data_IF_086371005128
#
_entry.id   IF_086371005128
#
_cell.length_a   1.000
_cell.length_b   1.000
_cell.length_c   1.000
_cell.angle_alpha   90.00
_cell.angle_beta   90.00
_cell.angle_gamma   90.00
#
_symmetry.space_group_name_H-M   'P 1'
#
loop_
_entity.id
_entity.type
_entity.pdbx_description
1 polymer ?
#
# COMPACT_ATOMS: atom_id res chain seq x y z
N UNK A 1 16.68 27.75 37.21
CA UNK A 1 18.21 26.98 36.86
C UNK A 1 17.70 26.57 35.50
N UNK A 2 17.90 26.52 34.32
CA UNK A 2 18.03 26.00 32.68
C UNK A 2 19.50 25.56 32.68
N UNK A 3 19.92 24.83 32.27
CA UNK A 3 20.62 24.46 31.01
C UNK A 3 19.74 23.63 29.93
N UNK A 4 19.19 23.61 28.78
CA UNK A 4 19.43 22.84 27.70
C UNK A 4 20.68 22.98 26.87
N UNK A 5 20.92 20.93 27.03
CA UNK A 5 22.24 21.00 26.01
C UNK A 5 21.57 20.11 24.57
N UNK A 6 21.38 21.03 23.46
CA UNK A 6 21.79 20.64 21.99
C UNK A 6 22.37 19.88 21.74
N UNK A 7 22.29 18.48 20.95
CA UNK A 7 23.08 17.75 20.51
C UNK A 7 22.88 17.64 19.19
N UNK A 8 23.30 18.24 18.31
CA UNK A 8 22.88 17.89 16.44
C UNK A 8 23.87 16.83 16.47
N UNK A 9 23.51 15.76 15.30
CA UNK A 9 24.28 14.49 14.97
C UNK A 9 25.51 15.05 13.76
N UNK A 10 27.04 14.60 14.03
CA UNK A 10 27.74 14.54 13.60
C UNK A 10 27.56 13.39 11.66
N UNK A 11 27.18 14.28 10.56
CA UNK A 11 27.51 13.86 9.74
C UNK A 11 29.00 13.51 8.96
N UNK A 12 29.70 12.77 9.03
CA UNK A 12 30.50 11.99 8.28
C UNK A 12 30.50 11.79 6.95
N UNK A 13 31.05 12.98 6.09
CA UNK A 13 31.16 12.77 4.37
C UNK A 13 32.59 11.52 4.26
N UNK A 14 31.50 10.43 3.27
CA UNK A 14 32.27 9.69 2.90
C UNK A 14 32.88 10.28 1.26
N UNK A 15 34.54 10.41 1.29
CA UNK A 15 34.69 11.03 0.09
C UNK A 15 34.95 9.66 -1.15
N UNK A 16 34.25 9.48 -1.96
CA UNK A 16 34.21 8.54 -2.92
C UNK A 16 35.10 8.89 -4.05
N UNK A 17 36.43 8.48 -4.48
CA UNK A 17 37.34 8.58 -5.30
C UNK A 17 37.11 8.09 -7.01
N UNK A 18 36.69 8.53 -8.16
CA UNK A 18 36.37 8.33 -9.28
C UNK A 18 37.56 7.22 -9.72
N UNK A 19 36.60 5.87 -10.50
CA UNK A 19 37.85 5.45 -11.09
C UNK A 19 37.68 5.85 -12.31
N UNK A 20 38.94 5.46 -12.65
CA UNK A 20 38.91 5.82 -14.44
C UNK A 20 38.60 4.43 -15.46
N UNK A 21 37.66 5.27 -16.48
CA UNK A 21 38.07 5.78 -17.98
C UNK A 21 36.83 5.29 -18.60
N UNK A 22 36.34 6.15 -19.85
CA UNK A 22 35.22 6.11 -20.19
C UNK A 22 34.49 7.34 -20.76
N UNK A 23 35.17 7.56 -21.87
CA UNK A 23 34.94 8.90 -22.72
C UNK A 23 33.60 8.55 -23.76
N UNK A 24 32.30 9.71 -22.63
CA UNK A 24 31.02 9.82 -24.28
C UNK A 24 30.36 11.21 -23.51
N UNK A 25 30.43 11.86 -24.66
CA UNK A 25 30.18 13.66 -24.82
C UNK A 25 28.69 13.26 -24.53
N UNK A 26 28.06 14.50 -23.64
CA UNK A 26 27.16 15.25 -23.59
C UNK A 26 26.97 16.66 -23.52
N UNK A 27 26.95 16.98 -23.97
CA UNK A 27 27.24 19.07 -24.18
C UNK A 27 26.03 19.43 -22.62
N UNK A 28 26.16 19.89 -22.08
CA UNK A 28 24.81 20.88 -20.65
C UNK A 28 24.93 21.99 -21.41
N UNK A 29 23.86 22.53 -21.53
CA UNK A 29 23.60 23.78 -22.37
C UNK A 29 23.30 24.92 -21.18
N UNK A 30 24.07 25.38 -20.56
CA UNK A 30 23.86 26.68 -19.36
C UNK A 30 23.25 28.23 -20.52
N UNK A 31 22.17 28.01 -21.14
CA UNK A 31 21.61 29.77 -21.16
C UNK A 31 21.40 30.68 -19.83
N UNK A 32 22.23 31.28 -20.02
CA UNK A 32 22.19 32.69 -19.37
C UNK A 32 21.28 33.73 -19.72
N UNK A 33 19.98 33.70 -19.20
CA UNK A 33 19.10 34.57 -19.71
C UNK A 33 19.73 36.25 -18.98
N UNK A 34 20.32 37.21 -19.25
CA UNK A 34 20.15 38.47 -18.64
C UNK A 34 19.25 39.12 -19.53
N UNK A 35 18.44 40.04 -18.98
CA UNK A 35 17.33 40.92 -19.32
C UNK A 35 17.77 41.84 -18.73
N UNK A 36 18.29 42.52 -20.22
CA UNK A 36 18.40 44.09 -19.96
C UNK A 36 17.04 44.93 -19.77
N UNK A 37 16.44 45.58 -19.13
CA UNK A 37 15.90 46.61 -18.78
C UNK A 37 15.92 47.87 -20.30
N UNK A 38 15.34 47.95 -21.38
CA UNK A 38 15.12 49.02 -22.49
C UNK A 38 13.95 49.63 -22.50
N UNK A 39 13.28 50.79 -21.95
CA UNK A 39 12.33 51.25 -21.55
C UNK A 39 12.38 52.19 -22.89
N UNK A 40 11.67 52.04 -24.17
CA UNK A 40 10.92 53.04 -24.91
C UNK A 40 9.50 53.04 -24.63
N UNK A 41 9.18 54.15 -24.32
CA UNK A 41 7.88 54.83 -24.60
C UNK A 41 6.86 54.96 -26.01
N UNK A 42 6.16 53.74 -25.97
CA UNK A 42 5.26 54.30 -27.02
C UNK A 42 3.71 54.32 -26.58
N UNK A 43 3.65 55.72 -26.95
CA UNK A 43 2.01 55.80 -26.28
C UNK A 43 0.53 55.32 -27.77
N UNK A 44 0.19 54.45 -27.32
CA UNK A 44 -1.06 53.86 -27.77
C UNK A 44 -2.33 54.34 -27.12
N UNK A 45 -3.12 55.57 -27.35
CA UNK A 45 -4.28 55.25 -27.09
C UNK A 45 -5.58 54.64 -27.73
N UNK A 46 -6.28 53.68 -27.37
CA UNK A 46 -7.99 53.98 -27.70
C UNK A 46 -8.55 52.69 -27.04
N UNK A 47 -9.47 53.44 -26.49
CA UNK A 47 -10.72 52.63 -26.35
C UNK A 47 -10.99 51.54 -25.31
N UNK A 48 -12.02 52.00 -24.37
CA UNK A 48 -12.55 51.08 -23.26
C UNK A 48 -13.11 49.71 -23.90
N UNK A 49 -12.82 48.86 -23.69
CA UNK A 49 -13.12 47.39 -24.29
C UNK A 49 -13.87 46.90 -23.28
N UNK A 50 -14.83 46.74 -22.75
CA UNK A 50 -15.62 46.26 -21.62
C UNK A 50 -15.15 44.96 -21.43
N UNK A 51 -14.31 44.21 -21.12
CA UNK A 51 -13.74 42.79 -21.10
C UNK A 51 -14.31 42.23 -19.93
N UNK A 52 -15.93 41.65 -20.40
CA UNK A 52 -16.91 40.54 -19.44
C UNK A 52 -15.45 39.39 -19.43
N UNK A 53 -15.05 39.68 -18.41
CA UNK A 53 -13.81 38.33 -18.13
C UNK A 53 -14.76 37.59 -17.15
N UNK A 54 -15.69 36.63 -18.09
CA UNK A 54 -16.36 35.29 -17.39
C UNK A 54 -15.08 34.36 -16.81
N UNK A 55 -14.89 34.37 -15.88
CA UNK A 55 -14.14 33.42 -14.80
C UNK A 55 -14.84 31.94 -15.06
N UNK A 56 -14.09 31.27 -16.13
CA UNK A 56 -14.30 30.08 -16.05
C UNK A 56 -13.39 29.66 -14.93
N UNK A 57 -14.25 29.45 -13.39
CA UNK A 57 -13.69 28.53 -12.22
C UNK A 57 -14.37 27.29 -12.99
N UNK A 58 -12.70 26.79 -12.95
CA UNK A 58 -13.29 25.21 -12.73
C UNK A 58 -13.60 24.68 -11.82
N UNK A 59 -14.56 23.75 -11.94
CA UNK A 59 -15.00 22.64 -10.94
C UNK A 59 -13.93 22.31 -10.16
N UNK A 60 -13.68 22.47 -9.04
CA UNK A 60 -12.20 21.68 -8.12
C UNK A 60 -12.84 20.51 -7.80
N UNK A 61 -11.76 19.46 -7.92
CA UNK A 61 -12.17 17.98 -7.22
C UNK A 61 -12.79 18.08 -5.93
N UNK A 62 -14.31 18.00 -5.77
CA UNK A 62 -14.78 17.65 -3.92
C UNK A 62 -13.69 16.52 -3.25
N UNK A 63 -13.04 16.85 -2.22
CA UNK A 63 -12.64 15.28 -1.44
C UNK A 63 -13.76 14.93 -1.11
N UNK A 64 -13.87 13.61 -1.20
CA UNK A 64 -15.01 12.57 -0.70
C UNK A 64 -14.10 11.41 0.45
N UNK A 65 -14.54 10.91 1.23
CA UNK A 65 -14.46 9.61 1.97
C UNK A 65 -13.95 8.79 1.21
N UNK A 66 -13.63 7.59 1.55
CA UNK A 66 -13.39 6.54 0.50
C UNK A 66 -14.39 5.98 0.64
N UNK A 67 -14.19 4.58 -0.20
CA UNK A 67 -15.84 3.40 -0.16
C UNK A 67 -14.73 2.67 0.81
N UNK A 68 -15.47 1.88 1.74
CA UNK A 68 -14.88 0.74 2.73
C UNK A 68 -14.18 -0.25 1.75
N UNK A 69 -13.37 -0.87 1.95
CA UNK A 69 -12.25 -2.13 1.48
C UNK A 69 -12.48 -2.95 1.92
N UNK A 70 -12.51 -4.62 1.14
CA UNK A 70 -12.57 -5.66 1.45
C UNK A 70 -10.93 -6.15 2.40
N UNK A 71 -10.94 -6.24 3.93
CA UNK A 71 -9.78 -6.74 4.12
C UNK A 71 -9.19 -8.48 3.79
N UNK A 72 -8.23 -8.88 4.18
CA UNK A 72 -7.76 -10.14 4.08
C UNK A 72 -6.03 -10.15 4.34
N UNK A 73 -5.82 -10.89 5.29
CA UNK A 73 -4.25 -11.27 5.20
C UNK A 73 -4.03 -12.90 4.28
N UNK A 74 -2.77 -12.17 3.87
CA UNK A 74 -1.80 -13.66 3.24
C UNK A 74 -1.08 -14.12 4.22
N UNK A 75 -0.74 -15.61 4.53
CA UNK A 75 -0.53 -16.00 5.77
C UNK A 75 0.88 -17.51 5.39
N UNK A 76 1.98 -17.04 5.86
CA UNK A 76 3.09 -17.77 5.48
C UNK A 76 3.39 -18.54 7.08
N UNK A 77 3.08 -19.86 6.80
CA UNK A 77 3.15 -20.39 8.58
C UNK A 77 4.44 -21.66 8.39
N UNK A 78 5.14 -21.37 9.65
CA UNK A 78 5.66 -22.73 9.84
C UNK A 78 5.28 -24.31 9.71
N UNK A 79 5.69 -25.06 10.36
CA UNK A 79 5.33 -26.79 10.04
C UNK A 79 4.46 -26.64 11.30
N UNK A 80 4.91 -25.97 12.61
CA UNK A 80 5.06 -26.15 13.99
C UNK A 80 3.69 -24.84 14.10
N UNK A 81 3.10 -23.74 13.69
CA UNK A 81 2.27 -23.50 14.33
C UNK A 81 0.33 -23.51 13.65
N UNK A 82 -0.17 -23.41 14.59
CA UNK A 82 -1.64 -23.95 14.12
C UNK A 82 -2.36 -22.72 13.18
N UNK A 83 -2.80 -23.38 12.41
CA UNK A 83 -3.66 -22.04 11.40
C UNK A 83 -4.85 -21.40 12.26
N UNK A 84 -5.75 -22.33 12.87
CA UNK A 84 -6.89 -22.04 13.62
C UNK A 84 -6.39 -20.98 14.76
N UNK A 85 -5.23 -21.24 15.02
CA UNK A 85 -4.65 -20.29 16.36
C UNK A 85 -4.27 -19.04 15.87
N UNK A 86 -3.89 -19.18 14.84
CA UNK A 86 -3.26 -17.11 14.17
C UNK A 86 -4.98 -17.10 13.71
N UNK A 87 -6.12 -17.69 12.74
CA UNK A 87 -7.16 -17.38 12.94
C UNK A 87 -7.84 -16.38 13.78
N UNK A 88 -7.72 -17.07 14.55
CA UNK A 88 -8.37 -16.76 16.15
C UNK A 88 -7.65 -15.25 16.32
N UNK A 89 -6.39 -15.01 16.62
CA UNK A 89 -5.91 -14.35 16.64
C UNK A 89 -6.31 -13.15 16.06
N UNK A 90 -6.36 -13.26 14.59
CA UNK A 90 -6.30 -12.30 13.46
C UNK A 90 -8.20 -12.04 13.58
N UNK A 91 -9.02 -12.79 14.28
CA UNK A 91 -10.64 -12.53 14.45
C UNK A 91 -10.86 -11.34 15.46
N UNK A 92 -10.30 -11.33 16.43
CA UNK A 92 -9.94 -10.35 17.98
C UNK A 92 -10.21 -8.80 16.89
N UNK A 93 -9.12 -8.34 16.34
CA UNK A 93 -8.83 -6.78 16.03
C UNK A 93 -9.79 -6.77 14.61
N UNK A 94 -10.12 -8.18 13.66
CA UNK A 94 -10.59 -7.67 12.54
C UNK A 94 -12.16 -7.83 12.08
N UNK A 95 -12.51 -9.08 12.42
CA UNK A 95 -14.00 -9.27 12.81
C UNK A 95 -13.86 -10.63 12.41
N UNK A 96 -15.38 -11.49 12.24
CA UNK A 96 -15.31 -12.90 11.50
C UNK A 96 -14.52 -12.81 10.66
N UNK A 97 -13.45 -13.97 10.26
CA UNK A 97 -13.76 -14.72 8.54
C UNK A 97 -14.60 -15.00 8.12
N UNK A 98 -14.62 -14.48 6.32
CA UNK A 98 -15.87 -14.66 6.17
C UNK A 98 -15.76 -15.55 4.91
N UNK A 99 -14.35 -15.69 4.10
CA UNK A 99 -13.54 -16.83 3.20
C UNK A 99 -11.84 -16.91 3.53
N UNK A 100 -11.85 -18.03 3.44
CA UNK A 100 -10.60 -18.55 3.86
C UNK A 100 -9.98 -19.50 2.32
N UNK A 101 -8.81 -19.94 2.19
CA UNK A 101 -7.93 -20.57 1.44
C UNK A 101 -7.32 -21.05 2.40
N UNK A 102 -7.37 -22.85 2.68
CA UNK A 102 -7.12 -23.61 3.62
C UNK A 102 -5.47 -23.53 2.94
N UNK A 103 -4.61 -23.80 4.40
CA UNK A 103 -3.14 -23.82 4.11
C UNK A 103 -3.00 -25.22 3.45
N UNK A 104 -1.78 -24.70 2.29
CA UNK A 104 -1.27 -25.68 1.11
C UNK A 104 0.41 -25.60 1.19
N UNK A 105 1.09 -26.00 0.82
CA UNK A 105 2.75 -25.84 0.91
C UNK A 105 3.00 -25.16 -0.12
N UNK A 106 4.35 -23.86 0.35
CA UNK A 106 5.14 -22.87 0.14
C UNK A 106 5.98 -23.46 -0.54
N UNK A 107 6.22 -23.47 -1.66
CA UNK A 107 7.50 -23.54 -2.68
C UNK A 107 7.67 -22.88 -2.98
N UNK A 108 7.43 -21.42 -3.33
CA UNK A 108 7.95 -20.40 -4.11
C UNK A 108 9.14 -19.82 -4.04
N UNK A 109 9.58 -19.71 -2.87
CA UNK A 109 10.85 -19.29 -2.13
C UNK A 109 11.20 -19.88 -1.09
N UNK A 110 12.67 -20.03 -1.30
CA UNK A 110 13.64 -20.33 0.41
C UNK A 110 13.81 -18.81 1.34
N UNK A 111 13.53 -17.82 0.65
CA UNK A 111 13.37 -16.85 1.67
C UNK A 111 13.75 -17.06 3.17
N UNK A 112 12.20 -17.42 3.44
CA UNK A 112 11.81 -17.46 5.04
C UNK A 112 12.64 -18.59 5.58
N UNK A 113 13.02 -19.57 4.69
CA UNK A 113 13.52 -20.99 5.51
C UNK A 113 14.65 -20.47 6.74
N UNK A 114 15.33 -19.54 6.56
CA UNK A 114 16.17 -19.26 7.71
C UNK A 114 15.78 -19.29 8.55
N UNK A 115 14.66 -18.12 8.67
CA UNK A 115 13.94 -17.32 9.96
C UNK A 115 12.68 -18.64 10.34
N UNK A 116 12.32 -18.90 9.87
CA UNK A 116 10.84 -20.08 10.00
C UNK A 116 10.94 -20.89 9.55
N UNK A 117 11.70 -21.98 9.89
CA UNK A 117 12.13 -23.13 9.40
C UNK A 117 11.63 -23.69 8.04
N UNK A 118 11.41 -25.38 7.67
CA UNK A 118 11.24 -25.39 6.30
C UNK A 118 9.91 -25.88 6.28
N UNK A 119 9.47 -26.32 5.64
CA UNK A 119 7.92 -27.25 4.89
C UNK A 119 6.91 -26.09 5.27
N UNK A 120 7.12 -24.83 5.16
CA UNK A 120 6.18 -23.82 5.74
C UNK A 120 4.66 -24.02 4.48
N UNK A 121 3.92 -23.12 5.17
CA UNK A 121 2.21 -23.67 4.64
C UNK A 121 2.41 -22.07 4.13
N UNK A 122 1.21 -21.46 2.99
CA UNK A 122 0.42 -20.28 2.86
C UNK A 122 -0.96 -20.89 2.70
N UNK A 123 -1.64 -19.76 3.25
CA UNK A 123 -2.66 -19.88 3.49
C UNK A 123 -3.18 -17.91 3.59
N UNK A 124 -4.80 -18.01 3.33
CA UNK A 124 -5.49 -16.71 3.13
C UNK A 124 -6.63 -16.29 4.43
N UNK A 125 -6.83 -15.03 4.56
CA UNK A 125 -8.24 -14.98 5.50
C UNK A 125 -8.68 -13.84 4.75
N UNK A 126 -9.99 -13.65 4.17
CA UNK A 126 -10.93 -12.32 4.05
C UNK A 126 -11.65 -12.43 5.47
N UNK A 127 -12.28 -11.25 5.83
CA UNK A 127 -12.84 -10.69 6.81
C UNK A 127 -14.14 -10.25 6.20
N UNK A 128 -15.05 -10.18 7.44
CA UNK A 128 -16.57 -9.76 6.81
C UNK A 128 -16.50 -8.15 6.84
N UNK A 129 -15.93 -7.82 7.84
CA UNK A 129 -15.84 -6.40 8.58
C UNK A 129 -14.79 -5.72 6.92
N UNK A 130 -15.34 -4.51 6.33
CA UNK A 130 -14.56 -3.29 5.87
C UNK A 130 -14.16 -2.46 5.99
N UNK A 131 -12.72 -2.13 5.74
CA UNK A 131 -12.28 -1.25 6.60
C UNK A 131 -11.66 0.18 5.98
N UNK A 132 -11.86 1.18 6.03
CA UNK A 132 -10.97 2.49 5.68
C UNK A 132 -9.66 1.87 5.03
N UNK A 133 -9.79 2.07 4.03
CA UNK A 133 -8.05 1.93 3.08
C UNK A 133 -7.24 3.10 3.86
N UNK A 134 -7.50 3.93 4.42
CA UNK A 134 -6.40 4.73 4.93
C UNK A 134 -5.83 4.29 6.36
N UNK A 135 -6.38 3.11 6.90
CA UNK A 135 -6.28 2.45 8.35
C UNK A 135 -5.05 1.40 7.56
N UNK A 136 -4.69 1.00 6.36
CA UNK A 136 -3.85 0.05 6.27
C UNK A 136 -2.36 0.06 6.58
N UNK A 137 -1.39 1.19 7.32
CA UNK A 137 -0.11 1.00 8.26
C UNK A 137 -0.55 0.95 8.92
N UNK A 138 -1.67 1.50 9.88
CA UNK A 138 -2.30 0.66 11.18
C UNK A 138 -2.08 -0.62 11.08
N UNK A 139 -3.31 -1.15 10.07
CA UNK A 139 -3.20 -2.84 10.27
C UNK A 139 -1.94 -3.60 9.85
N UNK A 140 -0.51 -2.90 8.98
CA UNK A 140 0.42 -3.74 8.84
C UNK A 140 1.27 -3.24 10.62
N UNK A 141 0.71 -2.56 11.13
CA UNK A 141 1.68 -2.27 12.37
C UNK A 141 0.98 -3.49 13.23
N UNK A 142 -0.42 -3.55 13.42
CA UNK A 142 -0.75 -4.80 14.13
C UNK A 142 -0.32 -6.23 13.49
N UNK A 143 -0.50 -6.30 12.55
CA UNK A 143 -0.05 -7.78 12.03
C UNK A 143 1.60 -8.17 12.68
N UNK A 144 2.16 -7.04 12.59
CA UNK A 144 3.45 -7.12 12.85
C UNK A 144 3.88 -7.39 14.48
N UNK A 145 3.17 -6.71 15.32
CA UNK A 145 2.81 -7.22 16.61
C UNK A 145 2.28 -8.88 16.56
N UNK A 146 1.40 -8.93 15.87
CA UNK A 146 1.06 -10.46 16.25
C UNK A 146 2.20 -11.70 15.43
N UNK A 147 2.58 -11.49 14.36
CA UNK A 147 4.08 -12.15 14.07
C UNK A 147 5.05 -12.16 15.21
N UNK A 148 5.47 -11.02 16.60
CA UNK A 148 6.13 -11.57 17.40
C UNK A 148 5.76 -11.76 18.51
N UNK A 149 4.33 -11.94 18.49
CA UNK A 149 3.42 -12.57 19.68
C UNK A 149 3.49 -14.05 19.53
N UNK A 150 3.49 -14.48 18.34
CA UNK A 150 3.80 -15.87 17.75
C UNK A 150 4.88 -16.14 17.83
N UNK A 151 5.76 -14.98 17.97
CA UNK A 151 7.41 -15.68 17.19
C UNK A 151 8.32 -16.43 18.92
N UNK A 152 9.00 -16.86 18.43
CA UNK A 152 9.77 -17.64 19.52
C UNK A 152 11.34 -17.19 19.75
N UNK A 153 12.28 -16.64 20.99
CA UNK A 153 13.42 -16.63 21.37
C UNK A 153 13.84 -17.80 21.32
N UNK A 154 14.93 -17.96 20.33
CA UNK A 154 16.15 -19.19 19.98
C UNK A 154 17.30 -18.11 19.86
N UNK A 155 18.24 -18.93 21.09
CA UNK A 155 19.81 -18.43 21.01
C UNK A 155 19.54 -16.73 21.59
N UNK A 156 18.77 -15.79 22.24
CA UNK A 156 18.34 -14.50 22.23
C UNK A 156 18.33 -14.20 20.97
N UNK A 157 17.65 -14.47 19.90
CA UNK A 157 17.21 -13.98 18.56
C UNK A 157 15.53 -14.08 18.59
N UNK A 158 14.80 -13.23 18.34
CA UNK A 158 13.44 -13.78 18.11
C UNK A 158 13.04 -14.06 16.52
N UNK A 159 12.59 -15.33 16.56
CA UNK A 159 12.48 -16.10 15.26
C UNK A 159 11.07 -16.09 15.18
N UNK A 160 10.33 -15.69 13.74
CA UNK A 160 8.85 -15.82 13.39
C UNK A 160 8.52 -17.00 13.12
N UNK A 161 7.12 -17.39 13.46
CA UNK A 161 6.70 -18.54 13.34
C UNK A 161 5.23 -18.02 12.59
N UNK A 162 5.18 -17.04 11.90
CA UNK A 162 4.29 -16.77 10.93
C UNK A 162 4.88 -15.52 10.41
N UNK A 163 4.59 -14.86 9.06
CA UNK A 163 4.15 -14.01 8.27
C UNK A 163 3.03 -13.74 7.94
N UNK A 164 2.24 -12.50 8.36
CA UNK A 164 1.27 -11.77 7.99
C UNK A 164 1.22 -10.64 7.32
N UNK A 165 0.76 -11.24 5.81
CA UNK A 165 0.87 -9.75 4.92
C UNK A 165 -0.65 -9.20 5.28
N UNK A 166 -1.03 -8.48 5.25
CA UNK A 166 -2.18 -7.78 5.68
C UNK A 166 -2.60 -6.92 3.47
N UNK A 167 -3.70 -7.02 3.36
CA UNK A 167 -3.85 -6.06 2.22
C UNK A 167 -5.15 -5.95 2.22
N UNK A 168 -5.46 -4.59 1.01
CA UNK A 168 -7.23 -4.82 0.68
C UNK A 168 -7.40 -5.26 -0.65
N UNK A 169 -8.94 -5.42 -0.58
CA UNK A 169 -9.28 -5.83 -2.32
C UNK A 169 -10.21 -5.23 -2.49
N UNK A 170 -10.69 -4.37 -3.42
CA UNK A 170 -11.49 -3.26 -4.21
C UNK A 170 -11.81 -3.58 -5.21
N UNK A 171 -12.88 -3.14 -5.80
CA UNK A 171 -13.39 -3.65 -6.94
C UNK A 171 -12.49 -3.61 -8.31
N UNK A 172 -11.30 -2.71 -8.34
CA UNK A 172 -10.24 -2.68 -9.39
C UNK A 172 -9.09 -3.73 -9.07
N UNK A 173 -8.54 -3.70 -7.78
CA UNK A 173 -7.31 -4.12 -7.55
C UNK A 173 -7.10 -4.95 -6.30
N UNK A 174 -5.90 -5.17 -6.21
CA UNK A 174 -5.78 -6.00 -4.63
C UNK A 174 -4.10 -5.14 -4.66
N UNK A 175 -4.30 -4.74 -3.00
CA UNK A 175 -3.69 -3.34 -2.64
C UNK A 175 -2.73 -4.31 -1.37
N UNK A 176 -1.39 -4.43 -1.49
CA UNK A 176 -0.55 -5.51 0.11
C UNK A 176 0.49 -3.95 0.68
N UNK A 177 0.23 -4.35 2.41
CA UNK A 177 0.96 -3.23 3.13
C UNK A 177 2.54 -3.74 3.15
N UNK A 178 3.38 -3.31 3.20
CA UNK A 178 4.91 -3.72 3.21
C UNK A 178 5.48 -2.49 4.30
N UNK A 179 6.66 -2.93 4.65
CA UNK A 179 7.67 -1.89 5.45
C UNK A 179 9.03 -1.86 4.91
N UNK A 180 8.71 -2.41 3.63
CA UNK A 180 10.36 -2.45 2.58
C UNK A 180 9.88 -1.28 1.84
N UNK A 181 10.72 -0.54 1.26
CA UNK A 181 10.23 0.65 0.95
C UNK A 181 10.79 -0.20 -0.97
N UNK A 182 10.20 -0.10 -2.25
CA UNK A 182 10.62 -0.25 -3.28
C UNK A 182 10.46 0.85 -4.50
N UNK A 183 10.91 1.04 -5.84
CA UNK A 183 10.16 1.91 -6.75
C UNK A 183 8.84 2.07 -6.95
N UNK A 184 8.23 0.80 -6.81
CA UNK A 184 6.32 0.79 -7.18
C UNK A 184 5.57 1.66 -5.83
N UNK A 185 6.47 1.36 -4.64
CA UNK A 185 5.81 1.43 -3.31
C UNK A 185 5.34 3.01 -3.04
N UNK A 186 4.28 2.67 -2.77
CA UNK A 186 3.71 4.26 -2.14
C UNK A 186 3.69 4.88 -0.61
N UNK A 187 4.07 5.35 0.42
CA UNK A 187 4.51 5.63 1.73
C UNK A 187 2.77 6.00 2.16
N UNK A 188 2.74 5.39 2.94
CA UNK A 188 1.28 5.42 4.16
C UNK A 188 1.54 5.91 4.91
N UNK A 189 3.04 6.39 5.88
CA UNK A 189 2.84 7.00 6.91
C UNK A 189 3.68 5.66 8.32
N UNK A 190 4.14 5.82 9.42
CA UNK A 190 4.71 4.88 9.81
C UNK A 190 6.01 3.76 9.81
N UNK A 191 6.56 4.20 8.84
CA UNK A 191 7.34 3.51 8.02
C UNK A 191 6.49 2.17 6.70
N UNK A 192 5.30 2.30 6.83
CA UNK A 192 4.75 1.43 6.08
C UNK A 192 4.10 1.84 4.56
N UNK A 193 4.39 1.34 3.63
CA UNK A 193 4.26 1.47 2.19
C UNK A 193 3.07 0.60 1.70
N UNK A 194 2.09 0.74 0.77
CA UNK A 194 1.24 -0.28 -0.48
C UNK A 194 2.01 0.17 -1.65
N UNK A 195 1.53 -1.61 -2.15
CA UNK A 195 2.00 -1.66 -3.60
C UNK A 195 0.68 -2.16 -4.05
N UNK A 196 0.26 -2.06 -5.28
CA UNK A 196 -0.92 -2.36 -5.73
C UNK A 196 -0.24 -3.89 -6.95
N UNK A 197 -0.80 -5.14 -6.17
CA UNK A 197 -0.32 -6.53 -6.37
C UNK A 197 -0.83 -7.32 -7.58
N UNK A 198 -1.91 -6.67 -7.81
CA UNK A 198 -2.94 -7.16 -9.09
C UNK A 198 -3.98 -6.45 -8.97
N UNK A 199 -4.22 -6.22 -10.67
CA UNK A 199 -5.61 -5.41 -11.19
C UNK A 199 -6.26 -6.48 -11.81
N UNK A 200 -7.40 -5.53 -11.37
CA UNK A 200 -8.30 -6.34 -12.04
C UNK A 200 -9.50 -6.27 -13.24
N UNK A 201 -8.99 -6.61 -14.49
CA UNK A 201 -9.49 -5.99 -15.82
C UNK A 201 -10.28 -7.14 -16.65
N UNK A 202 -10.99 -7.33 -17.47
CA UNK A 202 -11.72 -7.67 -18.24
C UNK A 202 -12.05 -9.20 -17.58
N UNK A 203 -12.29 -9.12 -16.31
CA UNK A 203 -12.83 -10.44 -15.71
C UNK A 203 -11.63 -11.61 -15.02
N UNK A 204 -10.55 -10.87 -15.03
CA UNK A 204 -9.51 -11.49 -14.45
C UNK A 204 -8.76 -10.65 -13.48
N UNK A 205 -7.79 -11.39 -12.86
CA UNK A 205 -6.45 -10.56 -12.45
C UNK A 205 -5.26 -10.34 -13.12
N UNK A 206 -5.18 -9.63 -13.78
CA UNK A 206 -3.64 -9.47 -14.36
C UNK A 206 -2.53 -8.98 -13.04
N UNK A 207 -1.43 -9.40 -13.95
CA UNK A 207 -0.26 -9.35 -12.56
C UNK A 207 0.52 -8.25 -13.48
N UNK A 208 1.03 -7.56 -12.40
CA UNK A 208 2.16 -6.62 -12.88
C UNK A 208 3.90 -7.52 -12.46
N UNK A 209 4.97 -6.78 -13.05
CA UNK A 209 6.15 -7.48 -12.76
C UNK A 209 6.39 -7.63 -11.59
N UNK A 210 6.09 -7.10 -10.59
CA UNK A 210 6.59 -6.84 -9.36
C UNK A 210 5.56 -7.96 -8.47
N UNK A 211 4.88 -8.42 -8.99
CA UNK A 211 3.59 -9.74 -8.30
C UNK A 211 4.43 -10.83 -7.65
N UNK A 212 4.10 -10.44 -6.60
CA UNK A 212 4.48 -11.89 -5.78
C UNK A 212 3.93 -13.49 -6.60
N UNK A 213 5.65 -14.53 -6.76
CA UNK A 213 5.08 -15.52 -7.06
C UNK A 213 3.84 -16.57 -6.48
N UNK A 214 3.66 -16.21 -5.76
CA UNK A 214 2.61 -16.96 -4.59
C UNK A 214 1.31 -16.63 -4.85
N UNK A 215 1.04 -14.99 -5.48
CA UNK A 215 -0.33 -14.30 -6.02
C UNK A 215 -0.72 -14.24 -7.07
N UNK A 216 0.95 -15.04 -7.88
CA UNK A 216 0.33 -15.93 -9.25
C UNK A 216 -0.51 -16.87 -9.62
N UNK A 217 -0.05 -17.71 -9.03
CA UNK A 217 -0.90 -19.33 -8.52
C UNK A 217 -2.33 -19.02 -9.10
N UNK A 218 -2.95 -20.15 -9.54
CA UNK A 218 -4.32 -20.11 -10.14
C UNK A 218 -5.48 -20.31 -8.89
N UNK A 219 -4.98 -20.66 -7.60
CA UNK A 219 -5.76 -21.07 -6.30
C UNK A 219 -5.52 -19.62 -5.95
N UNK A 220 -4.50 -18.78 -5.55
CA UNK A 220 -4.94 -17.85 -5.00
C UNK A 220 -5.77 -16.40 -5.76
N UNK A 221 -5.13 -16.75 -7.31
CA UNK A 221 -6.34 -15.65 -8.12
C UNK A 221 -8.11 -16.27 -7.76
N UNK A 222 -8.00 -17.54 -7.92
CA UNK A 222 -9.83 -18.14 -7.62
C UNK A 222 -10.15 -18.11 -6.46
N UNK A 223 -9.54 -17.52 -5.31
CA UNK A 223 -9.60 -17.11 -3.84
C UNK A 223 -10.13 -15.91 -3.86
N UNK A 224 -9.15 -14.94 -4.49
CA UNK A 224 -9.20 -13.52 -4.96
C UNK A 224 -10.60 -13.19 -5.47
N UNK A 225 -11.09 -14.16 -6.61
CA UNK A 225 -12.10 -13.92 -7.23
C UNK A 225 -13.39 -13.96 -6.29
N UNK A 226 -13.44 -15.09 -5.44
CA UNK A 226 -14.59 -15.07 -4.78
C UNK A 226 -14.80 -13.78 -3.30
N UNK A 227 -13.45 -13.87 -2.90
CA UNK A 227 -12.80 -12.70 -2.02
C UNK A 227 -14.14 -11.30 -2.78
N UNK A 228 -13.44 -10.77 -3.98
CA UNK A 228 -13.99 -9.86 -4.89
C UNK A 228 -15.50 -10.22 -4.91
N UNK A 229 -15.80 -11.00 -5.05
CA UNK A 229 -17.88 -11.61 -5.09
C UNK A 229 -18.57 -10.73 -3.92
N UNK A 230 -17.61 -11.32 -3.01
CA UNK A 230 -18.38 -10.98 -1.79
C UNK A 230 -18.33 -9.59 -1.50
N UNK A 231 -17.16 -8.99 -1.70
CA UNK A 231 -17.08 -7.25 -1.45
C UNK A 231 -18.09 -6.69 -2.14
N UNK A 232 -18.18 -6.99 -4.01
CA UNK A 232 -19.15 -6.03 -4.22
C UNK A 232 -20.65 -6.62 -4.05
N UNK A 233 -21.10 -7.83 -3.55
CA UNK A 233 -22.16 -8.14 -2.80
C UNK A 233 -22.78 -7.34 -1.57
N UNK A 234 -21.46 -6.80 -0.86
CA UNK A 234 -21.53 -6.16 0.38
C UNK A 234 -21.57 -4.76 -0.21
N UNK A 235 -20.58 -4.27 -0.96
CA UNK A 235 -21.11 -2.85 -1.38
C UNK A 235 -22.64 -2.58 -2.00
N UNK A 236 -23.34 -3.55 -2.55
CA UNK A 236 -24.35 -3.77 -3.30
C UNK A 236 -25.49 -3.20 -1.81
N UNK A 237 -25.25 -3.48 -1.11
CA UNK A 237 -26.22 -3.66 0.15
C UNK A 237 -26.20 -2.92 0.84
N UNK A 238 -24.51 -2.26 1.10
CA UNK A 238 -24.66 -0.89 1.83
C UNK A 238 -25.13 0.78 1.23
N UNK A 239 -25.06 0.17 -0.36
CA UNK A 239 -25.67 1.02 -0.96
C UNK A 239 -27.40 1.67 -0.84
N UNK A 240 -27.86 0.18 -0.97
CA UNK A 240 -29.32 -0.19 -0.58
C UNK A 240 -29.38 0.83 0.75
N UNK A 241 -29.27 -0.10 2.07
CA UNK A 241 -29.18 0.33 3.16
C UNK A 241 -29.87 1.87 3.30
N UNK A 242 -28.13 2.49 3.04
CA UNK A 242 -27.82 4.03 2.80
C UNK A 242 -28.74 4.81 2.36
N UNK A 243 -29.19 4.26 1.45
CA UNK A 243 -30.66 4.57 0.70
C UNK A 243 -31.94 4.72 1.18
N UNK A 244 -31.90 3.86 1.82
CA UNK A 244 -33.52 3.69 2.85
C UNK A 244 -33.45 4.52 3.91
N UNK A 245 -32.51 4.49 4.51
CA UNK A 245 -31.81 5.25 5.69
C UNK A 245 -32.67 6.77 5.59
N UNK A 246 -31.89 7.38 4.46
CA UNK A 246 -31.90 8.73 4.14
C UNK A 246 -33.45 9.21 3.62
N UNK A 247 -34.43 8.11 2.90
CA UNK A 247 -35.71 8.78 2.70
C UNK A 247 -36.49 8.57 3.93
N UNK A 248 -36.06 7.49 4.74
CA UNK A 248 -37.03 7.67 5.95
C UNK A 248 -37.09 8.65 7.37
N UNK A 249 -35.78 9.69 6.68
CA UNK A 249 -35.60 11.02 7.84
C UNK A 249 -36.16 12.37 7.23
N UNK A 250 -36.77 12.06 6.22
CA UNK A 250 -37.53 13.16 5.12
C UNK A 250 -38.78 12.83 5.44
#
# INVERSE_FOLDING_TARGET
MGIAVSAKPVYRSVQLEPSKKGRRSSTIWLASISCRDSLSKTTWGSTSVASASKSVEGKVGEIREPEGVKLLCGLILSENISFESVKAKLTEPFGPVDLELEPFVFDFTQYYCEEMGENLRRAFLSFERSIDPGRLAETKALTNRLEREFGQTIEGRLRRRVNIDPGYLEASKLVLASTKNFSHRIYLGEGIFAEVSLIFKQGRFEELEWTYPDYRAKRVKDFLLRVRERYLSQLRRDLTNGKQQTVSRE
#
